data_IF_785101742001
#
_entry.id   IF_785101742001
#
_cell.length_a   1.000
_cell.length_b   1.000
_cell.length_c   1.000
_cell.angle_alpha   90.00
_cell.angle_beta   90.00
_cell.angle_gamma   90.00
#
_symmetry.space_group_name_H-M   'P 1'
#
loop_
_entity.id
_entity.type
_entity.pdbx_description
1 polymer ?
#
# COMPACT_ATOMS: atom_id res chain seq x y z
N UNK A 1 17.64 -9.37 29.46
CA UNK A 1 16.49 -9.25 29.64
C UNK A 1 15.56 -10.07 28.96
N UNK A 2 15.13 -11.25 29.77
CA UNK A 2 13.79 -11.29 28.80
C UNK A 2 12.77 -10.73 28.80
N UNK A 3 12.02 -10.69 27.11
CA UNK A 3 10.91 -10.05 26.88
C UNK A 3 10.45 -10.15 27.75
N UNK A 4 9.22 -9.30 28.17
CA UNK A 4 8.01 -8.98 29.15
C UNK A 4 7.07 -9.75 28.18
N UNK A 5 6.92 -11.05 29.17
CA UNK A 5 5.81 -11.55 28.83
C UNK A 5 4.07 -11.39 27.96
N UNK A 6 4.02 -10.04 28.59
CA UNK A 6 2.72 -9.71 27.88
C UNK A 6 2.97 -9.04 25.99
N UNK A 7 4.56 -8.77 25.87
CA UNK A 7 4.35 -8.55 24.78
C UNK A 7 4.95 -9.59 23.62
N UNK A 8 4.99 -10.24 24.26
CA UNK A 8 5.15 -12.16 23.55
C UNK A 8 6.67 -11.74 22.54
N UNK A 9 6.75 -12.86 21.67
CA UNK A 9 7.95 -12.96 20.85
C UNK A 9 8.40 -11.48 20.15
N UNK A 10 9.56 -11.40 19.68
CA UNK A 10 10.09 -10.69 18.60
C UNK A 10 9.38 -10.79 17.26
N UNK A 11 8.95 -9.98 16.60
CA UNK A 11 7.78 -10.00 15.62
C UNK A 11 8.59 -10.81 14.57
N UNK A 12 10.16 -10.83 13.95
CA UNK A 12 10.86 -11.87 13.19
C UNK A 12 10.69 -12.99 13.89
N UNK A 13 10.60 -13.47 14.99
CA UNK A 13 10.46 -14.93 15.07
C UNK A 13 8.62 -15.21 15.20
N UNK A 14 7.92 -14.19 15.35
CA UNK A 14 6.63 -14.67 15.61
C UNK A 14 5.96 -15.32 14.35
N UNK A 15 6.60 -14.29 13.11
CA UNK A 15 5.81 -14.36 11.87
C UNK A 15 6.77 -15.68 11.33
N UNK A 16 8.01 -16.17 11.45
CA UNK A 16 8.50 -16.94 11.14
C UNK A 16 7.87 -18.37 11.98
N UNK A 17 7.42 -18.76 12.79
CA UNK A 17 6.88 -19.47 13.56
C UNK A 17 5.27 -19.62 13.28
N UNK A 18 4.96 -18.67 13.17
CA UNK A 18 3.08 -18.71 12.82
C UNK A 18 3.55 -19.20 11.30
N UNK A 19 3.96 -19.55 10.41
CA UNK A 19 4.24 -20.41 9.30
C UNK A 19 3.90 -22.22 9.58
N UNK A 20 4.53 -22.42 10.98
CA UNK A 20 4.39 -23.77 11.37
C UNK A 20 3.28 -24.29 12.13
N UNK A 21 2.89 -23.09 13.02
CA UNK A 21 1.62 -23.24 13.79
C UNK A 21 0.70 -24.01 13.44
N UNK A 22 0.56 -25.55 13.83
CA UNK A 22 -0.71 -25.96 13.93
C UNK A 22 -1.74 -24.70 14.37
N UNK A 23 -3.13 -24.91 13.43
CA UNK A 23 -4.27 -24.41 14.43
C UNK A 23 -4.43 -24.92 15.54
N UNK A 24 -4.08 -23.55 16.70
CA UNK A 24 -4.66 -23.85 18.10
C UNK A 24 -5.21 -25.04 18.09
N UNK A 25 -4.30 -26.03 19.26
CA UNK A 25 -4.84 -27.22 19.89
C UNK A 25 -6.41 -27.09 20.56
N UNK A 26 -6.60 -25.36 20.73
CA UNK A 26 -8.33 -24.78 21.14
C UNK A 26 -8.33 -24.09 19.89
N UNK A 27 -9.65 -23.96 19.48
CA UNK A 27 -9.82 -22.67 18.83
C UNK A 27 -10.93 -22.01 19.90
N UNK A 28 -10.34 -20.66 20.42
CA UNK A 28 -11.57 -19.72 21.22
C UNK A 28 -12.93 -19.56 20.77
N UNK A 29 -13.90 -20.28 21.82
CA UNK A 29 -15.18 -19.90 21.61
C UNK A 29 -15.57 -18.51 21.94
N UNK A 30 -16.76 -18.38 21.28
CA UNK A 30 -17.17 -16.47 21.00
C UNK A 30 -17.06 -16.04 22.26
N UNK A 31 -17.68 -16.52 23.84
CA UNK A 31 -17.77 -15.63 24.80
C UNK A 31 -15.98 -15.61 25.38
N UNK A 32 -15.21 -16.45 24.84
CA UNK A 32 -13.77 -16.21 24.75
C UNK A 32 -12.94 -14.57 24.22
N UNK A 33 -14.08 -14.70 22.87
CA UNK A 33 -13.51 -13.54 22.50
C UNK A 33 -14.31 -12.45 22.78
N UNK A 34 -15.35 -12.34 23.36
CA UNK A 34 -16.05 -11.24 23.52
C UNK A 34 -15.49 -10.76 24.96
N UNK A 35 -14.94 -11.27 26.15
CA UNK A 35 -14.09 -11.60 27.24
C UNK A 35 -12.99 -10.71 26.94
N UNK A 36 -12.08 -11.56 25.62
CA UNK A 36 -11.01 -10.62 25.00
C UNK A 36 -11.45 -8.93 24.62
N UNK A 37 -12.32 -8.72 23.77
CA UNK A 37 -12.49 -7.79 23.49
C UNK A 37 -12.88 -6.78 24.53
N UNK A 38 -13.90 -7.25 25.52
CA UNK A 38 -14.10 -6.33 26.98
C UNK A 38 -12.57 -6.06 27.51
N UNK A 39 -11.36 -6.78 27.97
CA UNK A 39 -10.16 -6.78 28.65
C UNK A 39 -9.54 -5.64 27.62
N UNK A 40 -9.98 -5.15 26.50
CA UNK A 40 -9.40 -4.23 25.94
C UNK A 40 -9.77 -2.46 26.37
N UNK A 41 -10.50 -2.64 26.90
CA UNK A 41 -10.72 -1.29 28.47
C UNK A 41 -9.31 -0.97 29.27
N UNK A 42 -8.80 -2.22 29.78
CA UNK A 42 -8.19 -2.45 30.63
C UNK A 42 -6.45 -2.78 30.25
N UNK A 43 -5.83 -1.93 29.31
CA UNK A 43 -4.42 -1.60 29.28
C UNK A 43 -3.52 -2.87 30.32
N UNK A 44 -3.49 -3.25 31.27
CA UNK A 44 -2.85 -3.94 31.79
C UNK A 44 -3.25 -5.25 31.44
N UNK A 45 -4.33 -5.79 31.58
CA UNK A 45 -4.75 -7.21 31.07
C UNK A 45 -4.33 -7.70 29.98
N UNK A 46 -4.24 -6.55 28.52
CA UNK A 46 -3.80 -6.74 27.54
C UNK A 46 -2.87 -7.91 26.91
N UNK A 47 -2.43 -8.70 26.65
CA UNK A 47 -1.68 -9.31 26.44
C UNK A 47 -1.29 -9.42 24.83
N UNK A 48 -0.42 -10.24 24.26
CA UNK A 48 -0.37 -10.36 22.62
C UNK A 48 -1.12 -11.55 22.60
N UNK A 49 -1.12 -12.66 23.45
CA UNK A 49 -2.51 -13.79 23.19
C UNK A 49 -4.05 -12.96 23.08
N UNK A 50 -4.33 -11.95 23.48
CA UNK A 50 -5.64 -11.51 23.73
C UNK A 50 -5.89 -10.67 22.06
N UNK A 51 -4.84 -10.71 21.60
CA UNK A 51 -5.41 -10.02 20.32
C UNK A 51 -5.47 -11.56 19.19
N UNK A 52 -4.44 -12.44 19.53
CA UNK A 52 -4.58 -13.94 18.62
C UNK A 52 -5.77 -14.41 18.95
N UNK A 53 -6.49 -14.08 20.32
CA UNK A 53 -7.61 -14.79 20.57
C UNK A 53 -8.64 -13.85 19.71
N UNK A 54 -8.95 -12.63 19.65
CA UNK A 54 -9.40 -11.80 19.17
C UNK A 54 -9.41 -11.92 17.20
N UNK A 55 -8.19 -12.19 16.99
CA UNK A 55 -7.98 -12.22 15.65
C UNK A 55 -8.11 -13.58 15.09
N UNK A 56 -8.93 -14.62 15.80
CA UNK A 56 -9.23 -15.59 15.55
C UNK A 56 -10.49 -15.57 14.75
N UNK A 57 -11.37 -14.28 15.12
CA UNK A 57 -12.60 -13.84 13.60
C UNK A 57 -12.02 -13.88 12.44
N UNK A 58 -10.90 -13.92 11.97
CA UNK A 58 -10.12 -14.03 10.81
C UNK A 58 -10.32 -15.06 9.93
N UNK A 59 -10.75 -16.09 11.16
CA UNK A 59 -10.62 -17.27 10.51
C UNK A 59 -11.98 -18.40 10.87
N UNK A 60 -12.51 -19.00 9.51
CA UNK A 60 -13.78 -20.08 9.58
C UNK A 60 -13.33 -21.28 11.20
N UNK A 61 -14.50 -21.38 11.57
CA UNK A 61 -16.08 -20.54 11.30
C UNK A 61 -16.72 -19.43 11.89
N UNK A 62 -15.14 -19.13 12.88
CA UNK A 62 -15.31 -17.77 14.17
C UNK A 62 -15.52 -16.51 13.20
N UNK A 63 -15.21 -16.57 11.91
CA UNK A 63 -15.63 -15.36 11.32
C UNK A 63 -17.21 -14.57 11.28
N UNK A 64 -17.71 -16.06 11.22
CA UNK A 64 -19.55 -15.73 10.82
C UNK A 64 -19.51 -14.91 12.03
N UNK A 65 -18.86 -14.39 12.78
CA UNK A 65 -19.37 -13.93 14.55
C UNK A 65 -18.49 -12.63 14.27
N UNK A 66 -17.98 -11.80 13.25
CA UNK A 66 -16.97 -11.02 12.67
C UNK A 66 -17.88 -9.67 13.52
N UNK A 67 -19.25 -9.94 13.67
CA UNK A 67 -20.55 -8.59 14.06
C UNK A 67 -19.95 -8.16 15.35
N UNK A 68 -18.95 -9.30 16.07
CA UNK A 68 -18.60 -8.95 17.80
C UNK A 68 -17.86 -7.63 17.63
N UNK A 69 -17.33 -7.20 16.82
CA UNK A 69 -16.51 -6.00 16.47
C UNK A 69 -17.42 -4.93 16.34
N UNK A 70 -18.68 -5.09 16.28
CA UNK A 70 -19.39 -3.63 16.18
C UNK A 70 -20.00 -3.26 17.87
N UNK A 71 -20.38 -4.78 18.81
CA UNK A 71 -20.93 -4.62 19.47
C UNK A 71 -20.38 -3.87 20.87
N UNK A 72 -20.57 -2.27 21.12
CA UNK A 72 -20.46 -1.66 22.11
C UNK A 72 -18.72 -1.85 22.35
N UNK A 73 -17.87 -1.78 21.14
CA UNK A 73 -16.69 -1.87 21.40
C UNK A 73 -16.00 -0.95 20.89
N UNK A 74 -15.34 -0.17 22.15
CA UNK A 74 -14.47 1.21 21.56
C UNK A 74 -13.16 0.70 21.29
N UNK A 75 -12.84 -0.65 20.06
CA UNK A 75 -12.02 -1.30 19.52
C UNK A 75 -10.90 -0.14 19.45
N UNK A 76 -11.09 0.46 18.25
CA UNK A 76 -9.97 2.09 17.77
C UNK A 76 -9.27 2.76 18.79
N UNK A 77 -10.46 3.14 19.51
CA UNK A 77 -9.50 4.11 20.46
C UNK A 77 -8.94 3.40 22.02
N UNK A 78 -9.25 1.69 21.68
CA UNK A 78 -8.41 1.09 22.75
C UNK A 78 -7.11 0.78 22.28
N UNK A 79 -7.58 0.32 20.94
CA UNK A 79 -5.83 -0.10 20.56
C UNK A 79 -5.23 0.96 20.05
N UNK A 80 -5.51 2.45 20.05
CA UNK A 80 -4.80 3.43 19.95
C UNK A 80 -4.21 3.82 21.35
N UNK A 81 -4.62 3.76 22.33
CA UNK A 81 -4.06 4.04 23.84
C UNK A 81 -3.25 2.94 23.75
N UNK A 82 -3.56 1.61 24.16
CA UNK A 82 -2.61 0.55 24.16
C UNK A 82 -1.38 0.45 23.30
N UNK A 83 -1.46 0.90 22.22
CA UNK A 83 -0.11 1.47 21.11
C UNK A 83 0.13 2.56 22.17
N UNK A 84 0.15 3.53 22.48
CA UNK A 84 0.33 4.90 22.98
C UNK A 84 1.57 4.61 23.81
N UNK A 85 0.62 3.53 24.97
CA UNK A 85 1.77 2.74 26.34
C UNK A 85 2.45 2.15 25.60
N UNK A 86 2.40 1.02 24.45
CA UNK A 86 3.53 0.34 24.10
C UNK A 86 4.44 0.82 23.48
N UNK A 87 4.52 2.14 22.76
CA UNK A 87 5.16 3.06 22.41
C UNK A 87 5.84 3.99 22.78
N UNK A 88 5.54 4.36 23.95
CA UNK A 88 5.77 5.08 24.91
C UNK A 88 7.40 5.32 25.35
N UNK A 89 8.00 4.38 25.28
CA UNK A 89 9.24 3.64 25.47
C UNK A 89 10.49 3.62 24.49
N UNK A 90 11.78 2.69 24.10
CA UNK A 90 12.12 2.65 22.99
C UNK A 90 11.58 1.37 22.00
N UNK A 91 10.24 1.02 22.48
CA UNK A 91 9.94 -0.02 21.67
C UNK A 91 8.70 0.63 20.46
N UNK A 92 9.50 -0.33 19.49
CA UNK A 92 8.84 0.40 17.91
C UNK A 92 7.25 -0.63 17.77
N UNK A 93 6.76 0.28 16.61
CA UNK A 93 5.80 -0.53 16.70
C UNK A 93 5.84 -1.74 15.92
N UNK A 94 6.69 -2.29 15.41
CA UNK A 94 6.38 -3.48 14.62
C UNK A 94 8.78 -4.13 15.41
N UNK A 95 8.35 -3.98 17.09
CA UNK A 95 9.43 -4.69 17.82
C UNK A 95 8.79 -6.17 18.10
N UNK A 96 7.62 -6.24 18.36
CA UNK A 96 7.31 -7.50 18.92
C UNK A 96 5.73 -7.89 18.35
N UNK A 97 5.59 -9.02 18.67
CA UNK A 97 4.09 -9.61 18.36
C UNK A 97 2.55 -8.50 18.61
N UNK A 98 2.92 -8.20 19.41
CA UNK A 98 1.92 -7.22 20.11
C UNK A 98 1.50 -6.36 19.14
N UNK A 99 2.31 -5.46 18.77
CA UNK A 99 2.06 -3.95 18.36
C UNK A 99 1.86 -4.60 16.98
N UNK A 100 2.19 -5.74 16.07
CA UNK A 100 1.99 -6.07 14.99
C UNK A 100 0.19 -6.97 14.85
N UNK A 101 -0.24 -7.25 15.91
CA UNK A 101 -1.52 -8.17 16.10
C UNK A 101 -2.71 -6.91 16.40
N UNK A 102 -1.90 -6.00 17.40
CA UNK A 102 -3.14 -4.83 17.52
C UNK A 102 -3.23 -4.04 16.15
N UNK A 103 -2.32 -3.94 15.50
CA UNK A 103 -2.17 -3.21 14.03
C UNK A 103 -3.13 -3.93 13.23
N UNK A 104 -3.00 -5.28 13.15
CA UNK A 104 -4.25 -6.24 12.66
C UNK A 104 -5.39 -6.11 13.00
N UNK A 105 -5.98 -5.95 14.49
CA UNK A 105 -7.09 -6.26 14.68
C UNK A 105 -7.78 -4.75 14.56
N UNK A 106 -6.95 -3.39 14.48
CA UNK A 106 -7.50 -2.40 13.68
C UNK A 106 -7.86 -2.50 12.35
N UNK A 107 -6.93 -3.00 11.88
CA UNK A 107 -7.53 -3.23 9.78
C UNK A 107 -8.78 -3.70 10.13
N UNK A 108 -8.79 -5.37 10.59
CA UNK A 108 -9.60 -5.84 10.53
C UNK A 108 -11.08 -5.14 11.28
N UNK A 109 -11.09 -4.75 12.12
CA UNK A 109 -12.40 -3.91 12.92
C UNK A 109 -12.82 -2.98 11.93
N UNK A 110 -11.91 -1.84 11.13
CA UNK A 110 -11.99 -1.42 9.92
C UNK A 110 -12.86 -1.84 8.61
N UNK A 111 -12.31 -2.72 8.55
CA UNK A 111 -12.67 -3.79 7.15
C UNK A 111 -13.86 -4.45 7.11
N UNK A 112 -14.72 -4.65 8.62
CA UNK A 112 -16.04 -5.00 9.26
C UNK A 112 -16.50 -4.00 9.29
N UNK A 113 -16.45 -2.72 10.07
CA UNK A 113 -16.55 -1.79 10.00
C UNK A 113 -17.48 -0.88 8.97
N UNK A 114 -16.56 -0.45 7.69
CA UNK A 114 -16.80 -0.43 6.50
C UNK A 114 -18.25 -1.56 5.96
N UNK A 115 -17.81 -2.53 5.49
CA UNK A 115 -19.47 -3.30 5.84
C UNK A 115 -20.60 -2.94 6.18
N UNK A 116 -20.45 -2.92 7.73
CA UNK A 116 -21.84 -2.80 8.52
C UNK A 116 -22.06 -1.21 8.03
N UNK A 117 -21.13 0.16 7.56
CA UNK A 117 -21.36 0.76 7.39
C UNK A 117 -22.47 1.28 6.08
N UNK A 118 -22.13 -0.27 4.92
CA UNK A 118 -23.12 0.30 3.89
C UNK A 118 -23.70 -1.22 3.87
N UNK A 119 -24.59 -1.78 4.96
CA UNK A 119 -24.94 -2.70 5.09
C UNK A 119 -24.74 -3.98 3.91
N UNK A 120 -23.82 -4.03 3.95
CA UNK A 120 -23.35 -5.20 3.36
C UNK A 120 -22.96 -6.44 4.09
N UNK A 121 -22.27 -6.03 5.71
CA UNK A 121 -22.04 -6.98 6.53
C UNK A 121 -22.70 -8.49 6.27
N UNK A 122 -24.36 -8.25 6.83
CA UNK A 122 -25.09 -9.36 7.04
C UNK A 122 -24.24 -10.25 5.82
N UNK A 123 -24.72 -9.70 4.30
CA UNK A 123 -25.05 -10.52 3.20
C UNK A 123 -23.57 -11.39 3.04
N UNK A 124 -22.28 -10.36 3.47
CA UNK A 124 -21.11 -11.23 3.54
C UNK A 124 -21.07 -12.55 4.52
N UNK A 125 -21.34 -11.94 5.58
CA UNK A 125 -21.05 -13.28 6.79
C UNK A 125 -22.22 -14.50 6.57
N UNK A 126 -23.32 -14.11 5.49
CA UNK A 126 -24.16 -15.17 5.10
C UNK A 126 -23.60 -15.83 4.10
N UNK A 127 -22.62 -15.09 3.37
CA UNK A 127 -22.06 -15.63 1.56
C UNK A 127 -21.03 -16.84 2.43
N UNK A 128 -19.94 -15.96 3.76
CA UNK A 128 -18.92 -16.96 4.72
C UNK A 128 -19.71 -18.62 5.47
N UNK A 129 -21.00 -18.13 5.52
CA UNK A 129 -21.71 -19.48 6.27
C UNK A 129 -21.90 -20.08 5.50
N UNK A 130 -22.74 -19.62 4.27
CA UNK A 130 -22.38 -20.99 3.19
C UNK A 130 -21.46 -21.53 2.46
N UNK A 131 -19.83 -20.69 2.61
CA UNK A 131 -18.93 -21.29 1.52
C UNK A 131 -18.05 -22.40 3.28
N UNK A 132 -18.30 -22.35 3.99
CA UNK A 132 -18.13 -22.94 5.21
C UNK A 132 -18.05 -24.22 5.21
N UNK A 133 -19.24 -24.88 4.60
CA UNK A 133 -19.86 -26.20 4.68
C UNK A 133 -18.75 -26.96 4.00
N UNK A 134 -17.36 -27.55 5.11
CA UNK A 134 -16.19 -28.50 4.57
C UNK A 134 -15.34 -27.84 4.95
N UNK A 135 -14.68 -26.78 4.76
CA UNK A 135 -12.80 -26.40 5.37
C UNK A 135 -13.29 -25.94 6.50
N UNK A 136 -12.62 -26.28 7.55
CA UNK A 136 -12.23 -25.96 8.75
C UNK A 136 -10.50 -25.12 8.66
N UNK A 137 -10.95 -24.00 9.24
CA UNK A 137 -9.74 -22.96 9.28
C UNK A 137 -9.03 -22.16 8.01
N UNK A 138 -10.03 -22.03 7.41
CA UNK A 138 -10.30 -20.90 6.29
C UNK A 138 -10.13 -19.67 6.79
N UNK A 139 -9.35 -18.99 6.45
CA UNK A 139 -8.53 -17.77 6.71
C UNK A 139 -9.80 -16.80 5.75
N UNK A 140 -10.58 -16.24 5.94
CA UNK A 140 -11.40 -14.73 4.86
C UNK A 140 -10.93 -13.44 4.75
N UNK A 141 -9.55 -13.01 5.01
CA UNK A 141 -8.97 -12.26 4.85
C UNK A 141 -9.13 -11.57 3.70
N UNK A 142 -8.96 -12.51 2.68
CA UNK A 142 -8.92 -12.58 1.36
C UNK A 142 -10.43 -12.01 0.60
N UNK A 143 -11.47 -13.09 0.96
CA UNK A 143 -12.71 -12.69 0.39
C UNK A 143 -12.99 -11.31 1.46
N UNK A 144 -13.11 -11.19 2.53
CA UNK A 144 -13.17 -9.89 3.37
C UNK A 144 -12.68 -8.60 2.40
N UNK A 145 -11.66 -8.49 2.12
CA UNK A 145 -11.11 -7.51 1.77
C UNK A 145 -11.61 -7.49 0.15
N UNK A 146 -11.45 -8.22 -0.69
CA UNK A 146 -12.45 -8.15 -2.21
C UNK A 146 -13.71 -7.58 -1.90
N UNK A 147 -14.32 -7.81 -0.99
CA UNK A 147 -15.51 -7.81 -0.79
C UNK A 147 -15.55 -5.65 -0.39
N UNK A 148 -14.50 -5.46 0.54
CA UNK A 148 -14.75 -4.17 0.64
C UNK A 148 -13.86 -3.52 -0.46
N UNK A 149 -12.76 -3.93 -1.00
CA UNK A 149 -12.49 -3.09 -2.53
C UNK A 149 -13.25 -2.84 -3.23
N UNK A 150 -14.67 -3.79 -3.82
CA UNK A 150 -15.48 -3.44 -4.46
C UNK A 150 -16.45 -2.24 -3.72
N UNK A 151 -16.69 -1.85 -2.68
CA UNK A 151 -17.15 -0.80 -2.09
C UNK A 151 -16.13 0.73 -2.26
N UNK A 152 -15.02 0.16 -1.68
CA UNK A 152 -13.99 1.43 -2.20
C UNK A 152 -13.91 1.85 -3.64
N UNK A 153 -14.08 0.74 -4.28
CA UNK A 153 -14.04 1.33 -6.41
C UNK A 153 -15.02 1.85 -6.39
N UNK A 154 -16.56 2.05 -6.15
CA UNK A 154 -17.44 2.51 -5.76
C UNK A 154 -17.35 3.92 -5.81
N UNK A 155 -16.87 3.97 -4.52
CA UNK A 155 -16.48 5.33 -3.45
C UNK A 155 -15.03 6.54 -5.01
N UNK A 156 -14.54 5.90 -5.68
CA UNK A 156 -13.71 6.07 -5.93
C UNK A 156 -13.95 6.28 -7.49
N UNK A 157 -14.70 5.81 -7.94
CA UNK A 157 -15.17 6.39 -9.02
C UNK A 157 -15.59 7.80 -9.37
N UNK A 158 -14.68 8.51 -10.63
CA UNK A 158 -15.29 9.75 -11.15
C UNK A 158 -16.64 10.16 -11.98
N UNK A 159 -17.45 10.63 -11.29
CA UNK A 159 -18.74 10.89 -11.62
C UNK A 159 -19.81 9.93 -11.84
N UNK A 160 -20.06 8.47 -11.18
CA UNK A 160 -20.30 7.44 -11.22
C UNK A 160 -21.82 7.93 -10.52
N UNK A 161 -22.72 6.67 -11.49
CA UNK A 161 -24.51 6.82 -10.83
C UNK A 161 -24.64 6.13 -9.24
N UNK A 162 -23.60 5.96 -8.89
CA UNK A 162 -23.78 5.78 -6.94
C UNK A 162 -23.54 7.09 -5.76
N UNK A 163 -24.54 7.87 -6.03
CA UNK A 163 -24.58 8.78 -4.63
C UNK A 163 -23.74 8.62 -3.19
N UNK A 164 -22.82 7.38 -3.29
CA UNK A 164 -22.07 7.50 -2.23
C UNK A 164 -21.12 8.26 -2.46
N UNK A 165 -21.94 9.98 -1.53
CA UNK A 165 -20.39 10.69 -0.90
C UNK A 165 -19.37 10.10 -0.42
N UNK A 166 -18.41 10.69 -0.84
CA UNK A 166 -16.55 10.34 -0.09
C UNK A 166 -16.67 10.11 1.02
N UNK A 167 -18.01 10.50 2.06
CA UNK A 167 -17.63 10.18 3.84
C UNK A 167 -18.80 9.14 4.35
N UNK A 168 -19.08 8.33 3.11
CA UNK A 168 -20.19 7.09 3.47
C UNK A 168 -19.76 5.80 3.82
N UNK A 169 -18.71 5.41 3.32
CA UNK A 169 -17.51 4.33 3.76
C UNK A 169 -17.30 4.68 4.92
N UNK A 170 -16.92 5.20 5.48
CA UNK A 170 -16.00 5.71 7.05
C UNK A 170 -16.86 6.05 7.41
N UNK A 171 -17.95 6.77 7.18
CA UNK A 171 -18.98 6.98 8.73
C UNK A 171 -18.78 8.67 9.12
N UNK A 172 -18.15 9.03 8.69
CA UNK A 172 -17.79 10.10 9.07
C UNK A 172 -18.72 11.25 9.97
N UNK A 173 -18.61 11.93 10.84
CA UNK A 173 -19.62 12.34 11.79
C UNK A 173 -18.57 13.26 12.92
N UNK A 174 -19.40 13.85 13.45
CA UNK A 174 -18.86 15.08 14.45
C UNK A 174 -18.90 14.32 15.82
N UNK A 175 -17.67 14.29 16.52
CA UNK A 175 -17.84 13.75 18.04
C UNK A 175 -18.75 14.38 19.10
N UNK A 176 -19.47 14.53 19.72
CA UNK A 176 -20.09 15.37 20.51
C UNK A 176 -19.36 15.48 21.71
N UNK A 177 -18.85 15.14 22.48
CA UNK A 177 -17.62 15.61 23.65
C UNK A 177 -16.34 16.22 22.75
N UNK A 178 -15.72 15.84 21.79
CA UNK A 178 -14.75 16.49 21.38
C UNK A 178 -15.30 17.73 20.38
N UNK A 179 -15.71 17.80 19.48
CA UNK A 179 -16.44 18.11 18.40
C UNK A 179 -15.45 18.51 17.71
N UNK A 180 -14.88 16.58 17.19
CA UNK A 180 -13.85 16.49 16.10
C UNK A 180 -14.16 15.85 15.51
N UNK A 181 -14.06 15.68 13.90
CA UNK A 181 -14.35 15.15 13.22
C UNK A 181 -13.48 13.88 13.07
N UNK A 182 -14.87 12.54 13.04
CA UNK A 182 -14.36 11.25 13.78
C UNK A 182 -14.69 10.42 12.86
N UNK A 183 -14.05 8.87 11.79
CA UNK A 183 -14.49 8.84 11.29
C UNK A 183 -14.66 7.22 12.21
N UNK A 184 -15.74 5.90 11.39
CA UNK A 184 -16.18 4.94 11.86
C UNK A 184 -16.64 4.52 13.65
N UNK A 185 -17.91 5.59 13.77
CA UNK A 185 -18.51 5.65 14.98
C UNK A 185 -18.64 4.80 16.05
N UNK A 186 -18.97 3.56 15.22
CA UNK A 186 -19.74 2.02 15.22
C UNK A 186 -18.60 1.35 15.85
N UNK A 187 -17.31 1.66 16.28
CA UNK A 187 -16.07 1.10 16.67
C UNK A 187 -15.59 1.89 17.87
N UNK A 188 -16.09 2.84 18.15
CA UNK A 188 -15.54 4.14 19.30
C UNK A 188 -15.36 5.16 18.40
N UNK A 189 -14.89 5.42 16.92
CA UNK A 189 -14.11 6.14 16.70
C UNK A 189 -12.90 6.32 16.25
N UNK A 190 -12.03 6.91 15.20
CA UNK A 190 -10.64 7.11 14.91
C UNK A 190 -10.97 8.67 14.54
N UNK A 191 -9.78 9.42 15.47
CA UNK A 191 -9.55 10.78 15.41
C UNK A 191 -8.81 11.30 14.48
N UNK A 192 -8.48 12.69 13.78
CA UNK A 192 -7.27 12.94 13.04
C UNK A 192 -6.55 12.75 14.14
N UNK A 193 -6.15 12.93 15.78
CA UNK A 193 -4.85 12.47 16.25
C UNK A 193 -4.47 11.51 16.07
N UNK A 194 -5.26 10.38 15.98
CA UNK A 194 -5.33 9.04 15.88
C UNK A 194 -3.92 8.42 14.76
N UNK A 195 -4.84 9.21 13.52
CA UNK A 195 -3.93 8.83 12.25
C UNK A 195 -2.54 9.28 12.53
N UNK A 196 -2.52 10.88 12.84
CA UNK A 196 -1.31 11.14 13.23
C UNK A 196 -0.14 10.34 13.72
N UNK A 197 -0.70 10.09 14.82
CA UNK A 197 0.20 9.34 15.83
C UNK A 197 0.59 7.52 15.12
N UNK A 198 -0.42 6.97 14.59
CA UNK A 198 -0.08 6.06 13.77
C UNK A 198 0.58 5.66 12.65
N UNK A 199 0.50 7.10 11.99
CA UNK A 199 1.26 7.46 10.68
C UNK A 199 2.94 7.82 11.34
N UNK A 200 3.41 8.53 12.08
CA UNK A 200 4.43 8.29 12.85
C UNK A 200 4.62 7.29 13.58
N UNK A 201 4.21 6.35 14.10
CA UNK A 201 4.92 4.93 14.65
C UNK A 201 5.15 3.98 13.78
N UNK A 202 4.50 4.20 12.31
CA UNK A 202 4.55 3.76 11.53
C UNK A 202 5.88 4.15 10.32
N UNK A 203 6.33 5.33 10.82
CA UNK A 203 7.14 6.44 9.74
C UNK A 203 8.41 5.81 10.69
N UNK A 204 8.46 6.10 12.16
CA UNK A 204 9.63 5.64 13.00
C UNK A 204 10.15 4.07 12.38
N UNK A 205 9.37 3.17 12.58
CA UNK A 205 9.30 1.40 12.03
C UNK A 205 9.75 1.50 10.71
N UNK A 206 9.85 2.54 9.88
CA UNK A 206 9.08 2.19 8.13
C UNK A 206 10.51 1.07 7.45
N UNK A 207 11.66 0.85 8.22
CA UNK A 207 12.53 -0.19 7.53
C UNK A 207 12.16 -1.98 8.44
N UNK A 208 11.41 -1.63 9.41
CA UNK A 208 10.89 -2.77 9.92
C UNK A 208 9.13 -3.51 9.41
N UNK A 209 8.65 -2.23 9.48
CA UNK A 209 7.37 -2.18 8.50
C UNK A 209 7.67 -3.18 7.70
N UNK A 210 8.50 -2.46 6.46
CA UNK A 210 9.07 -3.60 5.17
C UNK A 210 8.99 -4.75 5.33
N UNK A 211 10.23 -5.35 6.01
CA UNK A 211 10.49 -6.87 7.06
C UNK A 211 9.04 -7.56 7.29
N UNK A 212 8.33 -6.64 8.36
CA UNK A 212 7.00 -7.20 8.75
C UNK A 212 6.07 -7.51 7.19
N UNK A 213 5.68 -7.14 6.33
CA UNK A 213 5.22 -7.04 5.27
C UNK A 213 5.69 -8.31 4.53
N UNK A 214 6.79 -8.14 4.47
CA UNK A 214 7.20 -9.30 3.10
C UNK A 214 7.13 -10.74 3.78
N UNK A 215 7.48 -10.65 5.30
CA UNK A 215 6.87 -11.65 6.15
C UNK A 215 5.71 -12.42 5.92
N UNK A 216 4.70 -11.27 6.32
CA UNK A 216 3.09 -11.29 6.09
C UNK A 216 2.85 -11.92 4.71
N UNK A 217 3.00 -11.19 3.93
CA UNK A 217 2.72 -11.78 2.32
C UNK A 217 2.93 -13.44 2.19
N UNK A 218 4.19 -14.18 3.22
CA UNK A 218 3.94 -15.95 3.52
C UNK A 218 3.33 -16.11 3.99
N UNK A 219 2.56 -15.66 4.49
CA UNK A 219 1.27 -16.50 5.80
C UNK A 219 -0.06 -16.39 4.75
N UNK A 220 -0.33 -17.82 4.94
CA UNK A 220 -1.82 -17.93 4.00
C UNK A 220 -2.86 -16.85 4.26
N UNK A 221 -2.79 -15.85 5.42
CA UNK A 221 -4.12 -15.68 6.13
C UNK A 221 -3.74 -14.03 6.10
N UNK A 222 -2.97 -13.37 5.22
CA UNK A 222 -2.87 -11.97 5.16
C UNK A 222 -3.84 -11.25 4.33
N UNK A 223 -4.37 -10.66 4.81
CA UNK A 223 -6.01 -9.54 4.06
C UNK A 223 -5.17 -8.59 3.56
N UNK A 224 -3.93 -8.24 3.91
CA UNK A 224 -3.33 -6.78 3.80
C UNK A 224 -3.64 -5.64 4.49
N UNK A 225 -3.09 -4.65 4.45
CA UNK A 225 -3.69 -2.97 5.26
C UNK A 225 -4.27 -2.16 5.23
N UNK A 226 -4.89 -2.42 3.87
CA UNK A 226 -5.23 -0.75 3.01
C UNK A 226 -6.44 -0.48 3.56
N UNK A 227 -7.36 -1.26 4.79
CA UNK A 227 -7.91 -1.11 4.84
C UNK A 227 -8.00 0.23 6.39
N UNK A 228 -6.48 0.05 6.88
CA UNK A 228 -6.45 1.26 7.56
C UNK A 228 -5.78 2.68 7.11
N UNK A 229 -5.13 2.81 6.16
CA UNK A 229 -4.82 3.19 4.93
C UNK A 229 -5.29 4.30 4.37
N UNK A 230 -6.68 3.11 3.89
CA UNK A 230 -7.47 4.37 3.05
C UNK A 230 -8.30 5.33 4.38
N UNK A 231 -8.33 4.44 5.79
CA UNK A 231 -8.91 5.65 6.70
C UNK A 231 -7.44 6.82 6.93
N UNK A 232 -6.38 6.16 7.25
CA UNK A 232 -5.40 7.70 7.12
C UNK A 232 -5.57 8.53 6.00
N UNK A 233 -5.36 8.10 4.87
CA UNK A 233 -5.68 8.89 3.48
C UNK A 233 -7.10 10.04 3.48
N UNK A 234 -8.23 9.71 3.64
CA UNK A 234 -9.05 10.11 3.85
C UNK A 234 -9.10 11.24 4.96
N UNK A 235 -8.39 10.92 6.29
CA UNK A 235 -8.45 11.69 7.33
C UNK A 235 -7.58 13.04 6.86
N UNK A 236 -6.30 12.76 5.75
CA UNK A 236 -6.11 13.73 5.89
C UNK A 236 -6.11 14.67 4.32
N UNK A 237 -6.82 13.73 3.71
CA UNK A 237 -7.96 14.97 2.87
C UNK A 237 -8.19 15.74 3.55
N UNK A 238 -8.98 15.16 3.98
CA UNK A 238 -9.72 16.34 5.35
C UNK A 238 -9.56 17.33 6.31
N UNK A 239 -8.36 17.01 6.07
CA UNK A 239 -7.22 17.87 7.42
C UNK A 239 -6.36 19.19 6.04
N UNK A 240 -6.67 18.64 4.83
CA UNK A 240 -5.89 19.59 3.46
C UNK A 240 -6.41 21.20 3.85
N UNK A 241 -5.67 22.18 3.93
CA UNK A 241 -6.02 23.43 4.31
C UNK A 241 -5.76 23.91 5.67
N UNK A 242 -6.01 22.55 6.82
CA UNK A 242 -5.81 23.07 8.07
C UNK A 242 -4.60 23.57 8.31
N UNK A 243 -4.41 24.35 9.12
CA UNK A 243 -2.67 25.19 9.74
C UNK A 243 -3.13 24.46 11.21
N UNK A 244 -3.97 24.36 12.19
CA UNK A 244 -3.60 23.86 13.23
C UNK A 244 -5.33 23.02 13.76
N UNK A 245 -4.65 22.01 14.68
CA UNK A 245 -5.49 20.89 15.15
C UNK A 245 -4.86 21.04 16.44
N UNK A 246 -6.13 21.02 17.30
CA UNK A 246 -6.27 21.33 19.12
C UNK A 246 -5.13 22.17 19.18
N UNK A 247 -5.02 22.98 18.82
CA UNK A 247 -4.24 24.27 18.96
C UNK A 247 -2.35 24.03 18.33
N UNK A 248 -2.44 22.74 18.27
CA UNK A 248 -1.06 22.13 17.54
C UNK A 248 -0.69 22.45 16.17
N UNK A 249 0.17 23.27 15.95
CA UNK A 249 1.02 23.11 14.11
C UNK A 249 0.15 22.22 13.77
N UNK A 250 -0.24 21.87 12.47
CA UNK A 250 -0.37 21.19 11.41
C UNK A 250 0.90 21.10 10.54
N UNK A 251 1.84 20.49 10.48
CA UNK A 251 2.53 20.12 9.06
C UNK A 251 1.63 19.42 7.97
N UNK A 252 0.84 19.58 7.30
CA UNK A 252 0.10 19.09 6.42
C UNK A 252 1.05 18.24 5.22
N UNK A 253 2.34 19.11 4.99
CA UNK A 253 3.30 19.05 3.95
C UNK A 253 4.13 17.63 4.16
N UNK A 254 4.73 17.63 5.14
CA UNK A 254 5.23 16.63 6.24
C UNK A 254 4.78 15.41 6.55
N UNK A 255 3.34 15.62 6.78
CA UNK A 255 2.34 14.31 6.76
C UNK A 255 1.93 13.40 5.77
N UNK A 256 1.66 14.43 4.58
CA UNK A 256 1.70 13.58 3.33
C UNK A 256 2.71 12.87 2.52
N UNK A 257 3.89 13.80 2.99
CA UNK A 257 5.27 12.90 2.67
C UNK A 257 5.22 11.91 3.28
N UNK A 258 4.94 11.63 4.78
CA UNK A 258 4.99 10.51 5.34
C UNK A 258 4.46 9.13 5.10
N UNK A 259 2.77 9.81 4.65
CA UNK A 259 1.95 9.03 4.46
C UNK A 259 2.03 8.09 3.03
N UNK A 260 2.79 9.22 2.05
CA UNK A 260 3.28 8.80 0.70
C UNK A 260 4.45 7.74 1.15
N UNK A 261 5.65 7.81 1.54
CA UNK A 261 6.67 6.62 1.68
C UNK A 261 6.14 5.14 2.02
N UNK A 262 5.03 5.98 3.28
CA UNK A 262 4.55 4.53 3.66
C UNK A 262 4.05 3.70 2.88
N UNK A 263 2.81 4.46 1.76
CA UNK A 263 1.90 4.11 0.97
C UNK A 263 2.72 3.01 -0.35
N UNK A 264 4.31 3.80 -0.15
CA UNK A 264 4.92 3.06 -1.68
C UNK A 264 5.73 1.51 -1.05
N UNK A 265 6.09 1.96 0.60
CA UNK A 265 6.61 0.59 0.82
C UNK A 265 5.81 -0.01 1.20
N UNK A 266 4.42 0.02 1.02
CA UNK A 266 3.11 -0.81 1.57
C UNK A 266 2.74 -1.54 -0.25
N UNK A 267 2.67 -0.59 -1.12
CA UNK A 267 2.65 -1.09 -2.21
C UNK A 267 3.56 -2.05 -3.02
N UNK A 268 5.07 -2.13 -2.48
CA UNK A 268 5.32 -3.00 -2.61
C UNK A 268 5.27 -4.50 -2.06
N UNK A 269 4.47 -4.77 -1.60
CA UNK A 269 3.58 -5.85 -0.80
C UNK A 269 2.41 -6.21 -0.85
N UNK A 270 1.88 -5.17 -1.38
CA UNK A 270 0.17 -5.61 -1.58
C UNK A 270 0.03 -6.44 -2.11
N UNK A 271 -1.15 -6.90 -2.20
CA UNK A 271 -1.70 -7.81 -2.87
C UNK A 271 -2.61 -7.59 -3.88
N UNK A 272 -2.73 -8.27 -5.11
CA UNK A 272 -3.10 -8.00 -6.45
C UNK A 272 -4.73 -7.13 -6.37
N UNK A 273 -5.50 -8.01 -5.40
CA UNK A 273 -6.75 -7.38 -5.15
C UNK A 273 -6.91 -5.72 -4.57
N UNK A 274 -5.72 -5.50 -3.56
CA UNK A 274 -5.71 -4.11 -2.97
C UNK A 274 -5.19 -2.70 -4.07
N UNK A 275 -4.30 -3.61 -4.98
CA UNK A 275 -3.44 -2.76 -5.86
C UNK A 275 -4.53 -1.92 -6.76
N UNK A 276 -5.69 -1.44 -6.92
CA UNK A 276 -6.58 -0.70 -7.22
C UNK A 276 -6.53 0.45 -6.36
N UNK A 277 -7.06 0.78 -4.97
CA UNK A 277 -7.06 0.83 -3.82
C UNK A 277 -5.79 2.22 -3.56
N UNK A 278 -4.65 0.80 -3.67
CA UNK A 278 -3.03 1.53 -3.28
C UNK A 278 -2.77 2.58 -4.30
N UNK A 279 -2.95 1.79 -5.29
CA UNK A 279 -2.59 3.20 -6.77
C UNK A 279 -3.55 4.95 -6.62
N UNK A 280 -4.46 4.50 -6.05
CA UNK A 280 -6.02 5.25 -5.59
C UNK A 280 -5.26 6.63 -4.72
N UNK A 281 -4.95 5.52 -3.60
CA UNK A 281 -4.37 6.95 -2.69
C UNK A 281 -2.93 7.21 -2.56
N UNK A 282 -2.20 6.84 -3.30
CA UNK A 282 -1.12 7.47 -3.59
C UNK A 282 -1.15 8.70 -5.06
N UNK A 283 -2.18 8.08 -6.04
CA UNK A 283 -2.24 9.22 -6.84
C UNK A 283 -3.24 10.84 -6.33
N UNK A 284 -4.39 10.63 -5.41
CA UNK A 284 -5.12 11.27 -5.53
C UNK A 284 -4.63 11.93 -4.26
N UNK A 285 -3.62 12.66 -3.98
CA UNK A 285 -3.23 13.86 -3.00
C UNK A 285 -2.90 14.85 -3.51
N UNK A 286 -3.50 16.02 -2.44
CA UNK A 286 -2.72 17.48 -3.16
C UNK A 286 -1.57 17.68 -3.26
N UNK A 287 -1.70 18.34 -4.75
CA UNK A 287 -0.58 18.71 -5.24
C UNK A 287 0.26 17.97 -5.61
N UNK A 288 -0.05 16.63 -5.83
CA UNK A 288 0.93 15.31 -6.89
C UNK A 288 1.52 15.91 -7.99
N UNK A 289 1.33 16.96 -8.66
CA UNK A 289 2.21 16.69 -9.60
C UNK A 289 3.86 18.23 -9.21
N UNK A 290 3.67 18.33 -8.11
CA UNK A 290 4.98 19.31 -7.83
C UNK A 290 6.02 18.68 -6.83
N UNK A 291 6.11 17.41 -6.80
CA UNK A 291 6.97 17.02 -5.56
C UNK A 291 7.97 16.01 -6.10
N UNK A 292 9.50 16.78 -5.53
CA UNK A 292 10.43 16.22 -5.96
C UNK A 292 10.62 15.08 -5.96
N UNK A 293 11.44 13.63 -6.04
CA UNK A 293 11.91 12.69 -5.87
C UNK A 293 12.41 12.69 -4.09
N UNK A 294 11.84 12.30 -3.28
CA UNK A 294 12.72 12.65 -1.89
C UNK A 294 13.25 11.20 -1.76
N UNK A 295 14.00 11.71 -0.96
CA UNK A 295 14.93 10.16 -0.02
C UNK A 295 14.62 9.99 1.61
N UNK A 296 14.01 8.53 1.55
CA UNK A 296 13.21 8.54 2.42
C UNK A 296 13.73 6.69 3.38
N UNK A 297 15.04 6.01 2.34
CA UNK A 297 15.53 5.22 3.13
C UNK A 297 16.73 5.51 4.40
N UNK A 298 16.59 4.56 5.06
CA UNK A 298 17.36 4.63 6.55
C UNK A 298 18.53 4.82 6.71
N UNK A 299 18.89 3.46 5.46
CA UNK A 299 20.15 3.09 5.13
C UNK A 299 20.35 2.25 4.00
N UNK A 300 22.02 1.68 3.60
CA UNK A 300 21.74 1.21 2.83
C UNK A 300 21.40 -0.50 2.94
N UNK A 301 21.08 -1.12 4.25
CA UNK A 301 20.17 -2.29 4.15
C UNK A 301 18.66 -2.35 3.46
N UNK A 302 18.23 -0.67 4.65
CA UNK A 302 16.70 -0.67 3.90
C UNK A 302 16.82 -0.36 2.62
N UNK A 303 17.61 -0.10 1.69
CA UNK A 303 17.68 0.38 0.42
C UNK A 303 18.01 -1.40 -0.17
N UNK A 304 18.58 -1.81 0.30
CA UNK A 304 18.19 -3.04 0.01
C UNK A 304 17.04 -4.49 -0.35
N UNK A 305 16.70 -3.66 1.16
CA UNK A 305 15.40 -4.90 1.25
C UNK A 305 13.87 -4.16 0.57
N UNK A 306 13.94 -2.71 -0.28
CA UNK A 306 13.08 -2.07 -0.69
C UNK A 306 13.50 -2.79 -2.44
N UNK A 307 14.76 -2.76 -2.80
CA UNK A 307 14.92 -3.10 -4.15
C UNK A 307 14.54 -4.39 -4.03
N UNK A 308 15.05 -5.45 -3.05
CA UNK A 308 14.69 -6.69 -2.92
C UNK A 308 12.69 -7.21 -3.00
N UNK A 309 12.37 -6.69 -2.31
CA UNK A 309 10.73 -6.25 -2.54
C UNK A 309 9.95 -5.84 -3.33
N UNK A 310 10.81 -4.82 -4.39
CA UNK A 310 10.15 -4.28 -5.64
C UNK A 310 10.25 -5.54 -6.28
N UNK A 311 11.73 -6.29 -6.85
CA UNK A 311 12.06 -7.31 -7.73
C UNK A 311 11.03 -8.29 -7.36
N UNK A 312 10.92 -8.68 -6.15
CA UNK A 312 9.70 -10.21 -6.05
C UNK A 312 8.32 -9.47 -6.69
N UNK A 313 7.80 -8.25 -6.31
CA UNK A 313 6.67 -7.69 -7.16
C UNK A 313 6.64 -7.77 -8.36
N UNK A 314 7.38 -7.22 -8.70
CA UNK A 314 7.76 -7.47 -10.56
C UNK A 314 7.35 -8.48 -11.15
N UNK A 315 8.25 -9.87 -10.33
CA UNK A 315 7.98 -11.27 -10.40
C UNK A 315 6.88 -11.53 -10.38
N UNK A 316 6.16 -11.98 -9.70
CA UNK A 316 4.50 -12.35 -9.02
C UNK A 316 3.89 -11.28 -9.79
N UNK A 317 3.50 -9.93 -10.15
CA UNK A 317 2.42 -9.29 -10.46
C UNK A 317 2.88 -8.27 -11.75
N UNK A 318 2.69 -9.02 -13.48
CA UNK A 318 3.54 -8.12 -14.29
C UNK A 318 2.21 -7.01 -14.31
N UNK A 319 1.93 -6.29 -13.20
CA UNK A 319 1.21 -4.57 -13.15
C UNK A 319 1.12 -3.25 -12.48
N UNK A 320 2.69 -3.96 -12.05
CA UNK A 320 3.66 -2.65 -11.40
C UNK A 320 3.20 -1.70 -12.31
N UNK A 321 2.67 -0.52 -11.83
CA UNK A 321 2.15 0.99 -12.32
C UNK A 321 4.03 1.52 -12.23
N UNK A 322 4.65 1.55 -13.61
CA UNK A 322 5.56 2.45 -13.86
C UNK A 322 6.45 3.55 -12.64
N UNK A 323 4.86 4.02 -12.76
CA UNK A 323 5.25 5.08 -11.22
C UNK A 323 6.21 4.96 -10.31
N UNK A 324 6.02 3.29 -9.46
CA UNK A 324 7.03 2.43 -8.79
C UNK A 324 7.75 2.61 -8.95
N UNK A 325 8.61 2.20 -10.04
CA UNK A 325 10.26 2.03 -10.84
C UNK A 325 10.80 3.24 -10.87
N UNK A 326 10.54 4.46 -10.82
CA UNK A 326 11.02 5.92 -10.98
C UNK A 326 10.87 5.79 -9.61
N UNK A 327 10.34 5.83 -8.50
CA UNK A 327 10.77 6.19 -7.29
C UNK A 327 11.59 5.09 -6.43
N UNK A 328 11.67 3.90 -6.83
CA UNK A 328 12.78 3.05 -6.53
C UNK A 328 13.86 3.52 -7.34
N UNK A 329 14.11 3.66 -8.42
CA UNK A 329 15.17 4.05 -8.95
C UNK A 329 15.94 5.77 -7.85
N UNK A 330 14.78 6.66 -7.61
CA UNK A 330 15.32 7.65 -6.84
C UNK A 330 15.64 6.92 -5.55
N UNK A 331 15.07 5.82 -5.10
CA UNK A 331 15.65 5.21 -3.50
C UNK A 331 16.92 4.54 -4.04
N UNK A 332 17.45 3.73 -5.01
CA UNK A 332 18.79 3.25 -5.47
C UNK A 332 19.90 4.52 -5.76
N UNK A 333 19.65 5.45 -6.40
CA UNK A 333 20.20 7.03 -6.23
C UNK A 333 20.91 7.01 -5.29
N UNK A 334 20.01 7.35 -3.95
CA UNK A 334 20.38 7.63 -2.17
C UNK A 334 21.38 7.14 -2.15
N UNK A 335 21.74 5.68 -2.20
CA UNK A 335 22.84 4.88 -1.90
C UNK A 335 23.85 5.09 -2.71
N UNK A 336 23.90 6.05 -3.47
CA UNK A 336 25.08 6.30 -4.66
C UNK A 336 26.47 6.66 -3.98
N UNK A 337 26.07 7.66 -2.60
CA UNK A 337 26.61 8.65 -1.74
C UNK A 337 27.41 7.62 -0.70
N UNK A 338 26.87 6.24 -0.81
CA UNK A 338 27.58 5.49 0.71
C UNK A 338 28.41 4.42 -0.06
N UNK A 339 27.94 3.84 -1.09
CA UNK A 339 28.82 2.84 -1.86
C UNK A 339 28.27 2.69 -3.65
N UNK A 340 29.37 2.86 -4.31
CA UNK A 340 29.51 3.30 -5.68
C UNK A 340 28.91 1.62 -6.27
N UNK A 341 29.56 0.53 -5.98
CA UNK A 341 29.04 -1.04 -6.26
C UNK A 341 27.82 -1.37 -5.59
N UNK A 342 27.16 -0.58 -4.75
CA UNK A 342 25.69 -1.45 -4.30
C UNK A 342 24.64 -0.42 -5.31
N UNK A 343 25.06 0.54 -5.37
CA UNK A 343 24.54 1.68 -6.26
C UNK A 343 24.38 1.36 -7.53
N UNK A 344 25.23 0.38 -8.30
CA UNK A 344 25.42 -0.28 -9.93
C UNK A 344 24.46 -1.66 -9.61
N UNK A 345 24.78 -1.96 -8.72
CA UNK A 345 23.96 -3.29 -8.61
C UNK A 345 22.49 -3.01 -8.16
N UNK A 346 22.04 -2.25 -7.50
CA UNK A 346 20.47 -1.83 -6.98
C UNK A 346 20.11 -1.61 -8.60
N UNK A 347 20.95 -0.43 -8.83
CA UNK A 347 20.16 -0.39 -10.45
C UNK A 347 19.88 -1.22 -11.71
N UNK A 348 21.18 -2.04 -11.76
CA UNK A 348 20.66 -3.15 -12.69
C UNK A 348 19.66 -4.03 -12.31
N UNK A 349 19.44 -4.47 -10.92
CA UNK A 349 18.45 -5.49 -10.59
C UNK A 349 17.02 -4.66 -11.01
N UNK A 350 17.22 -3.17 -10.80
CA UNK A 350 15.51 -2.83 -10.94
C UNK A 350 15.48 -2.81 -12.42
N UNK A 351 16.20 -2.19 -13.13
CA UNK A 351 16.42 -2.43 -14.92
C UNK A 351 15.79 -3.59 -14.97
N UNK A 352 16.60 -4.65 -14.82
CA UNK A 352 16.40 -6.20 -15.10
C UNK A 352 15.18 -6.30 -14.87
N UNK A 353 14.56 -6.15 -13.60
CA UNK A 353 13.64 -6.70 -13.29
C UNK A 353 12.14 -6.40 -14.05
N UNK A 354 12.43 -4.65 -14.08
CA UNK A 354 11.77 -3.65 -15.09
C UNK A 354 11.23 -4.43 -16.80
N UNK A 355 12.43 -4.46 -16.88
CA UNK A 355 12.62 -5.37 -18.54
C UNK A 355 12.21 -6.88 -18.64
N UNK A 356 12.54 -7.40 -18.16
CA UNK A 356 11.75 -8.82 -17.72
C UNK A 356 10.42 -8.93 -17.31
N UNK A 357 9.82 -7.99 -16.58
CA UNK A 357 8.57 -7.80 -16.89
C UNK A 357 7.82 -7.09 -17.72
N UNK A 358 8.42 -6.10 -18.70
CA UNK A 358 8.13 -5.59 -19.59
C UNK A 358 7.92 -6.81 -21.38
N UNK A 359 8.82 -7.63 -20.86
CA UNK A 359 9.14 -8.87 -22.02
C UNK A 359 7.69 -9.52 -21.69
N UNK A 360 7.51 -10.06 -20.50
CA UNK A 360 6.24 -10.92 -19.93
C UNK A 360 4.90 -10.47 -20.83
N UNK A 361 4.67 -9.41 -20.29
CA UNK A 361 3.29 -8.33 -20.99
C UNK A 361 3.76 -8.43 -22.53
N UNK A 362 4.46 -7.76 -23.20
CA UNK A 362 4.37 -7.86 -24.64
C UNK A 362 4.56 -9.53 -24.98
N UNK A 363 5.04 -10.87 -24.48
CA UNK A 363 4.30 -12.07 -24.70
C UNK A 363 2.95 -12.27 -24.77
N UNK A 364 2.80 -11.57 -23.25
CA UNK A 364 0.95 -11.73 -23.58
C UNK A 364 -0.02 -11.37 -24.69
N UNK A 365 0.48 -9.91 -24.81
CA UNK A 365 0.08 -9.41 -26.18
C UNK A 365 -0.02 -10.05 -27.72
N UNK A 366 0.84 -10.48 -27.74
CA UNK A 366 0.96 -11.35 -29.08
C UNK A 366 0.31 -12.60 -28.64
N UNK A 367 -0.13 -13.32 -27.85
CA UNK A 367 -1.17 -14.31 -27.43
C UNK A 367 -2.28 -14.49 -27.60
N UNK A 368 -2.65 -13.10 -28.16
CA UNK A 368 -4.57 -12.69 -28.44
C UNK A 368 -5.06 -12.27 -27.89
N UNK A 369 -5.84 -10.90 -27.61
CA UNK A 369 -7.10 -10.86 -26.92
C UNK A 369 -6.60 -9.29 -25.97
N UNK A 370 -5.70 -8.87 -26.16
CA UNK A 370 -5.61 -7.78 -25.09
C UNK A 370 -5.85 -6.51 -26.10
N UNK A 371 -7.10 -6.04 -25.47
CA UNK A 371 -7.67 -5.06 -25.89
C UNK A 371 -6.61 -3.76 -25.85
N UNK A 372 -7.18 -2.61 -26.67
CA UNK A 372 -6.82 -0.86 -27.01
C UNK A 372 -6.05 -0.58 -25.49
N UNK A 373 -6.96 -0.49 -24.58
CA UNK A 373 -6.44 0.15 -22.99
C UNK A 373 -5.12 -0.82 -22.53
N UNK A 374 -5.61 -2.27 -22.58
CA UNK A 374 -3.73 -2.59 -22.50
C UNK A 374 -2.95 -2.31 -23.24
N UNK A 375 -2.76 -2.20 -24.60
CA UNK A 375 -1.78 -1.12 -25.14
C UNK A 375 -1.63 0.32 -24.31
N UNK A 376 -2.12 1.02 -24.54
CA UNK A 376 -2.06 2.22 -24.14
C UNK A 376 -1.72 2.05 -22.73
N UNK A 377 -1.98 0.99 -21.73
CA UNK A 377 -1.06 1.49 -20.38
C UNK A 377 0.01 0.59 -19.91
N UNK A 378 0.32 -0.04 -21.44
CA UNK A 378 1.96 -0.99 -21.57
C UNK A 378 2.71 0.10 -22.12
N UNK A 379 2.37 1.08 -23.53
CA UNK A 379 2.70 2.23 -23.79
C UNK A 379 3.63 3.37 -23.01
N UNK A 380 2.62 3.16 -22.09
CA UNK A 380 2.72 4.48 -21.28
C UNK A 380 3.53 3.72 -20.43
N UNK A 381 3.44 3.02 -19.88
CA UNK A 381 4.84 2.00 -18.99
C UNK A 381 5.97 2.75 -19.64
N UNK A 382 5.84 1.44 -20.57
CA UNK A 382 7.20 1.56 -21.70
C UNK A 382 8.01 2.97 -21.42
N UNK A 383 7.29 3.94 -21.85
CA UNK A 383 7.74 5.46 -22.37
C UNK A 383 8.15 5.83 -21.05
N UNK A 384 7.23 5.86 -19.78
CA UNK A 384 7.55 6.45 -18.76
C UNK A 384 9.23 5.68 -18.61
N UNK A 385 8.99 4.82 -18.81
CA UNK A 385 10.92 3.84 -18.31
C UNK A 385 12.01 4.47 -19.48
N UNK A 386 11.47 5.21 -20.39
CA UNK A 386 12.58 5.91 -21.02
C UNK A 386 12.95 6.86 -20.58
N UNK A 387 11.83 7.91 -20.06
CA UNK A 387 11.94 9.52 -19.41
C UNK A 387 12.67 9.42 -18.59
N UNK A 388 12.81 8.05 -17.64
CA UNK A 388 13.72 7.88 -16.48
C UNK A 388 14.78 7.82 -16.63
N UNK A 389 15.37 7.63 -17.66
CA UNK A 389 16.77 7.15 -18.28
C UNK A 389 17.69 8.93 -18.35
N UNK A 390 17.04 10.01 -19.24
CA UNK A 390 17.80 10.77 -18.83
C UNK A 390 17.12 11.50 -17.56
N UNK A 391 16.14 11.56 -16.84
CA UNK A 391 16.11 12.39 -15.19
C UNK A 391 17.19 11.53 -14.52
N UNK A 392 17.23 10.21 -15.00
CA UNK A 392 18.78 9.63 -14.13
C UNK A 392 19.60 10.52 -13.97
N UNK A 393 20.30 10.66 -15.49
CA UNK A 393 20.97 11.45 -16.34
C UNK A 393 21.45 12.76 -15.76
N UNK A 394 20.03 13.24 -15.21
CA UNK A 394 20.38 15.17 -14.96
C UNK A 394 20.88 14.99 -13.34
N UNK A 395 20.29 14.19 -12.44
CA UNK A 395 20.37 13.89 -11.26
C UNK A 395 21.86 13.56 -10.60
N UNK A 396 22.54 12.60 -11.17
CA UNK A 396 24.02 12.49 -10.33
C UNK A 396 25.03 12.34 -11.98
N UNK A 397 25.53 13.44 -12.41
CA UNK A 397 26.57 13.48 -13.27
C UNK A 397 27.84 12.58 -12.97
N UNK A 398 28.08 12.07 -12.14
CA UNK A 398 29.43 11.71 -11.65
C UNK A 398 28.82 10.21 -11.99
N UNK A 399 27.60 9.80 -12.07
CA UNK A 399 27.62 8.26 -12.54
C UNK A 399 26.62 8.16 -13.74
N UNK A 400 26.79 9.10 -14.50
CA UNK A 400 26.33 9.27 -15.76
C UNK A 400 26.66 7.87 -16.61
N UNK A 401 27.96 7.52 -17.11
CA UNK A 401 28.47 6.51 -17.95
C UNK A 401 27.93 5.25 -17.23
N UNK A 402 28.03 5.52 -15.85
CA UNK A 402 27.63 4.01 -15.36
C UNK A 402 26.33 4.09 -15.44
N UNK A 403 25.09 4.64 -15.31
CA UNK A 403 23.64 4.67 -15.73
C UNK A 403 23.80 4.45 -16.98
N UNK A 404 24.36 5.21 -17.86
CA UNK A 404 23.87 4.58 -19.29
C UNK A 404 24.37 3.48 -19.58
N UNK A 405 25.90 2.68 -19.03
CA UNK A 405 26.29 1.34 -19.47
C UNK A 405 25.18 0.44 -18.98
N UNK A 406 24.60 0.48 -17.50
CA UNK A 406 23.58 -0.12 -17.14
C UNK A 406 22.00 -0.24 -18.05
N UNK A 407 21.99 0.80 -18.16
CA UNK A 407 20.40 1.29 -19.40
C UNK A 407 20.20 0.51 -20.23
N UNK A 408 21.48 1.01 -21.01
CA UNK A 408 21.74 0.74 -22.98
C UNK A 408 22.46 -0.63 -22.24
N UNK A 409 21.76 -1.61 -22.06
CA UNK A 409 22.12 -2.93 -22.17
C UNK A 409 21.21 -3.28 -23.63
N UNK A 410 22.26 -4.27 -24.53
CA UNK A 410 21.24 -5.30 -25.23
C UNK A 410 19.95 -5.24 -25.32
N UNK A 411 19.54 -5.81 -24.56
CA UNK A 411 18.33 -6.22 -23.98
C UNK A 411 17.72 -5.28 -23.88
N UNK A 412 17.68 -4.18 -23.50
CA UNK A 412 16.89 -3.05 -23.45
C UNK A 412 16.88 -2.85 -24.62
N UNK A 413 17.35 -2.31 -25.67
CA UNK A 413 18.02 -2.11 -26.80
C UNK A 413 16.79 -3.14 -27.89
N UNK A 414 17.57 -4.36 -27.46
CA UNK A 414 16.35 -5.29 -28.34
C UNK A 414 14.42 -5.17 -27.93
N UNK A 415 14.25 -5.02 -26.67
CA UNK A 415 13.17 -4.71 -26.26
C UNK A 415 12.24 -3.66 -27.25
N UNK A 416 13.23 -2.50 -26.74
CA UNK A 416 12.69 -1.18 -27.77
C UNK A 416 12.43 -1.40 -29.24
N UNK A 417 13.32 -2.26 -29.92
CA UNK A 417 13.15 -2.53 -31.66
C UNK A 417 11.50 -3.14 -31.28
N UNK A 418 11.83 -3.79 -30.72
CA UNK A 418 10.32 -5.07 -30.66
C UNK A 418 9.34 -4.01 -30.46
N UNK A 419 9.45 -3.56 -29.31
CA UNK A 419 8.36 -2.47 -28.98
C UNK A 419 7.78 -1.47 -30.14
N UNK A 420 8.50 -0.55 -30.53
CA UNK A 420 8.68 0.40 -31.79
C UNK A 420 8.08 -0.55 -32.78
N UNK A 421 8.46 -1.31 -33.56
CA UNK A 421 8.04 -2.65 -34.56
C UNK A 421 7.05 -3.09 -34.06
N UNK A 422 6.49 -3.59 -32.67
CA UNK A 422 4.94 -4.38 -33.06
C UNK A 422 3.87 -3.47 -34.05
N UNK A 423 3.65 -2.55 -34.12
CA UNK A 423 2.79 -1.64 -34.28
C UNK A 423 3.01 -2.09 -35.77
N UNK A 424 3.96 -1.98 -36.58
CA UNK A 424 3.95 -2.76 -38.01
C UNK A 424 3.42 -4.38 -37.88
N UNK A 425 3.92 -5.19 -37.30
CA UNK A 425 3.88 -6.53 -37.05
C UNK A 425 2.44 -7.42 -36.88
N UNK A 426 1.61 -6.40 -35.56
CA UNK A 426 0.36 -6.60 -35.38
C UNK A 426 -0.68 -6.67 -36.63
N UNK A 427 -1.46 -7.44 -36.69
CA UNK A 427 -3.00 -7.50 -37.28
C UNK A 427 -4.10 -6.64 -36.29
N UNK A 428 -4.14 -6.34 -35.00
CA UNK A 428 -4.58 -5.78 -34.42
C UNK A 428 -5.13 -4.11 -35.45
N UNK A 429 -5.60 -4.00 -35.94
CA UNK A 429 -5.94 -2.56 -36.35
C UNK A 429 -6.60 -1.45 -35.47
N UNK A 430 -6.96 -1.56 -34.24
CA UNK A 430 -7.17 -0.51 -33.11
C UNK A 430 -6.10 0.22 -32.54
N UNK A 431 -4.56 -0.95 -32.27
CA UNK A 431 -3.51 -0.42 -32.09
C UNK A 431 -2.71 0.46 -33.29
N UNK A 432 -2.84 0.01 -34.47
CA UNK A 432 -2.76 0.62 -35.47
C UNK A 432 -2.80 2.40 -35.40
N UNK A 433 -4.27 2.19 -34.89
CA UNK A 433 -5.29 3.71 -35.22
C UNK A 433 -4.54 4.27 -34.37
N UNK A 434 -4.52 3.48 -32.71
CA UNK A 434 -4.10 4.32 -31.75
C UNK A 434 -2.66 5.11 -31.89
N UNK A 435 -1.93 4.31 -32.42
CA UNK A 435 -0.35 4.79 -32.72
C UNK A 435 -0.57 5.54 -33.63
N UNK A 436 -1.15 6.09 -34.71
CA UNK A 436 -1.06 6.85 -35.64
C UNK A 436 -1.88 8.59 -34.88
N UNK A 437 -2.80 8.06 -33.75
CA UNK A 437 -3.03 9.10 -32.70
C UNK A 437 -2.17 9.71 -31.91
N UNK A 438 -1.85 8.94 -31.45
CA UNK A 438 -0.26 9.31 -30.59
C UNK A 438 0.59 10.59 -31.43
N UNK A 439 1.22 9.11 -32.71
CA UNK A 439 2.32 10.34 -33.56
C UNK A 439 1.97 11.69 -33.45
N UNK A 440 0.18 11.40 -34.05
CA UNK A 440 -0.52 13.04 -34.78
C UNK A 440 -0.59 14.33 -33.71
N UNK A 441 -0.37 13.68 -32.21
CA UNK A 441 -1.26 14.62 -31.13
C UNK A 441 -0.03 15.36 -30.77
N UNK A 442 1.55 14.12 -30.42
CA UNK A 442 2.70 14.99 -30.46
C UNK A 442 3.22 16.29 -31.70
N UNK A 443 2.78 15.73 -33.30
CA UNK A 443 3.27 16.82 -33.80
C UNK A 443 2.59 18.05 -33.65
N UNK A 444 1.06 17.88 -33.64
CA UNK A 444 0.21 18.84 -33.37
C UNK A 444 0.62 19.84 -31.61
N UNK A 445 0.84 19.22 -30.98
CA UNK A 445 1.05 20.14 -29.57
C UNK A 445 2.88 20.72 -29.57
N UNK A 446 3.45 20.60 -30.23
CA UNK A 446 5.13 20.69 -29.99
C UNK A 446 5.04 21.59 -31.61
N UNK A 447 3.72 22.29 -32.50
CA UNK A 447 4.15 23.18 -33.56
C UNK A 447 2.61 24.45 -32.77
N UNK A 448 2.42 24.31 -31.88
CA UNK A 448 2.00 25.80 -30.98
C UNK A 448 3.15 26.20 -29.88
N UNK A 449 4.53 25.00 -29.78
CA UNK A 449 5.43 26.08 -28.57
C UNK A 449 6.68 26.10 -29.52
N UNK A 450 6.67 27.98 -30.56
CA UNK A 450 7.34 28.51 -31.30
C UNK A 450 8.75 28.01 -30.96
N UNK A 451 9.74 28.04 -31.57
CA UNK A 451 10.75 28.34 -31.47
C UNK A 451 11.90 28.95 -31.10
N UNK A 452 10.94 30.08 -30.21
CA UNK A 452 11.82 31.56 -29.40
C UNK A 452 12.00 31.85 -28.47
N UNK A 453 12.02 30.78 -27.13
CA UNK A 453 12.31 30.74 -26.43
C UNK A 453 13.57 29.69 -25.21
N UNK A 454 14.20 29.29 -25.94
CA UNK A 454 15.30 28.20 -25.14
C UNK A 454 16.85 28.83 -25.84
N UNK A 455 16.69 29.29 -26.10
CA UNK A 455 18.26 29.96 -26.78
C UNK A 455 18.81 31.28 -26.62
N UNK A 456 18.80 31.73 -25.30
CA UNK A 456 19.31 33.06 -25.09
C UNK A 456 20.45 32.53 -24.33
N UNK A 457 22.25 32.46 -24.66
CA UNK A 457 23.20 32.80 -24.04
C UNK A 457 23.15 33.53 -22.91
N UNK A 458 23.90 32.82 -21.58
CA UNK A 458 24.35 33.78 -19.90
C UNK A 458 25.09 34.72 -21.10
N UNK A 459 24.88 35.57 -20.91
CA UNK A 459 26.30 36.64 -20.70
C UNK A 459 25.90 37.46 -19.50
#
# INVERSE_FOLDING_TARGET
MAPPTKFGPKLDFYLATCRERAPLDHAPDKEEIIRAIASLADPLSVSYTTFETILALERSPLCAHASILLTGSHILPSCIQLLRQYCSGRTQLFDYAYGYLCFQLMNLSIEVAKLAQVNALPKFLHILKSSSRGTRDKAITEELAVHVREWEAKEFTPGGQFLLPASNLLGWGIDPPTRMPTALPGIGGFTILDTVFLMEKIWESRGKFLRCLRSALRLQNYAGWCGIFHLMHDTLVRMHGMSHINGQEFDEYQNWITFTDIMQRYSLCANHYEEPTVSYLIKNRPNHQREKLRITALDPADVDQIVGAYINKARQQPSIVYAHATRLFAFAMTSCHLDKSKFVTNVTRITEAALADSWARFGQMRGGSTGLSFWANFSDSVINTLILVPALNKIADLQRQTILKIIVNENLLDFLGYFVLYPLTTKDKTIIAHIGKITHWKYCTDSSLSSESIWKPLQ
#
